data_IF_961408879201
#
_entry.id   IF_961408879201
#
_cell.length_a   1.000
_cell.length_b   1.000
_cell.length_c   1.000
_cell.angle_alpha   90.00
_cell.angle_beta   90.00
_cell.angle_gamma   90.00
#
_symmetry.space_group_name_H-M   'P 1'
#
loop_
_entity.id
_entity.type
_entity.pdbx_description
1 polymer ?
#
# COMPACT_ATOMS: atom_id res chain seq x y z
N UNK A 1 57.03 -12.96 -31.99
CA UNK A 1 57.64 -13.38 -33.21
C UNK A 1 58.08 -15.00 -33.30
N UNK A 2 57.40 -15.97 -33.55
CA UNK A 2 57.52 -17.33 -33.56
C UNK A 2 57.54 -18.22 -32.45
N UNK A 3 57.46 -19.82 -32.45
CA UNK A 3 56.35 -20.93 -32.57
C UNK A 3 56.73 -21.87 -32.41
N UNK A 4 55.79 -22.48 -32.25
CA UNK A 4 55.52 -23.97 -32.27
C UNK A 4 56.24 -25.30 -31.45
N UNK A 5 55.43 -25.99 -30.96
CA UNK A 5 55.56 -26.98 -30.55
C UNK A 5 56.14 -28.66 -31.35
N UNK A 6 57.02 -29.74 -31.03
CA UNK A 6 56.81 -30.80 -31.22
C UNK A 6 57.45 -31.65 -30.55
N UNK A 7 56.57 -33.57 -30.10
CA UNK A 7 56.45 -34.34 -29.63
C UNK A 7 57.86 -35.15 -29.39
N UNK A 8 58.10 -36.32 -28.76
CA UNK A 8 57.58 -37.62 -28.98
C UNK A 8 57.23 -38.27 -27.99
N UNK A 9 56.38 -38.89 -27.58
CA UNK A 9 55.99 -40.62 -28.35
C UNK A 9 56.61 -42.16 -27.14
N UNK A 10 55.80 -42.50 -26.79
CA UNK A 10 55.43 -43.80 -26.47
C UNK A 10 56.08 -44.93 -26.35
N UNK A 11 55.57 -46.19 -25.17
CA UNK A 11 55.82 -47.49 -24.93
C UNK A 11 54.61 -47.77 -24.37
N UNK A 12 54.08 -48.79 -24.67
CA UNK A 12 52.95 -49.47 -23.94
C UNK A 12 53.20 -50.96 -23.22
N UNK A 13 52.84 -51.27 -21.69
CA UNK A 13 52.74 -52.47 -21.71
C UNK A 13 51.37 -52.59 -20.34
N UNK A 14 50.94 -54.17 -20.85
CA UNK A 14 49.31 -54.40 -20.11
C UNK A 14 49.62 -54.82 -18.97
N UNK A 15 48.30 -55.51 -18.46
CA UNK A 15 47.74 -56.21 -17.56
C UNK A 15 48.67 -56.40 -16.53
N UNK A 16 47.86 -56.53 -15.37
CA UNK A 16 46.32 -57.61 -14.50
C UNK A 16 45.95 -57.60 -13.43
N UNK A 17 44.36 -57.24 -12.88
CA UNK A 17 44.16 -58.11 -11.82
C UNK A 17 44.54 -57.43 -10.28
N UNK A 18 43.28 -57.00 -9.87
CA UNK A 18 42.09 -57.30 -8.30
C UNK A 18 43.00 -57.32 -7.37
N UNK A 19 42.76 -56.09 -6.17
CA UNK A 19 42.60 -56.65 -4.90
C UNK A 19 41.48 -55.19 -4.05
N UNK A 20 41.03 -56.11 -3.31
CA UNK A 20 39.87 -55.22 -2.88
C UNK A 20 40.65 -55.04 -1.10
N UNK A 21 39.61 -53.32 -1.12
CA UNK A 21 39.64 -53.40 0.07
C UNK A 21 38.36 -52.16 0.40
N UNK A 22 37.61 -52.53 1.66
CA UNK A 22 36.70 -51.94 1.97
C UNK A 22 36.62 -50.44 2.22
N UNK A 23 35.56 -49.38 1.84
CA UNK A 23 35.30 -47.94 2.48
C UNK A 23 33.88 -48.10 2.91
N UNK A 24 33.33 -47.20 4.02
CA UNK A 24 32.36 -47.46 4.49
C UNK A 24 31.20 -46.40 3.65
N UNK A 25 29.82 -47.19 4.06
CA UNK A 25 28.68 -46.41 3.45
C UNK A 25 28.56 -45.25 4.09
N UNK A 26 28.56 -44.11 2.90
CA UNK A 26 27.40 -42.74 3.41
C UNK A 26 26.13 -43.27 2.55
N UNK A 27 25.29 -43.09 3.45
CA UNK A 27 24.16 -43.31 3.32
C UNK A 27 23.80 -41.89 3.03
N UNK A 28 22.58 -42.24 1.77
CA UNK A 28 22.13 -40.65 1.02
C UNK A 28 20.67 -40.61 1.61
N UNK A 29 20.96 -39.38 2.06
CA UNK A 29 19.90 -38.47 3.11
C UNK A 29 19.37 -38.08 1.85
N UNK A 30 18.44 -38.50 1.76
CA UNK A 30 17.42 -37.23 0.55
C UNK A 30 16.93 -36.39 1.41
N UNK A 31 17.19 -35.30 0.56
CA UNK A 31 16.70 -34.28 0.61
C UNK A 31 15.21 -33.81 0.77
N UNK A 32 14.29 -33.64 2.01
CA UNK A 32 13.07 -34.22 2.27
C UNK A 32 12.65 -32.66 1.43
N UNK A 33 12.34 -32.85 0.50
CA UNK A 33 10.83 -31.89 -0.60
C UNK A 33 10.13 -30.81 0.42
N UNK A 34 11.41 -29.78 1.18
CA UNK A 34 10.03 -29.02 1.99
C UNK A 34 9.04 -28.75 1.30
N UNK A 35 7.66 -28.99 1.27
CA UNK A 35 6.27 -29.02 0.68
C UNK A 35 6.20 -27.39 0.98
N UNK A 36 6.63 -26.65 -0.48
CA UNK A 36 5.83 -25.18 -0.69
C UNK A 36 4.60 -25.19 -0.12
N UNK A 37 4.66 -24.44 1.14
CA UNK A 37 3.16 -24.17 1.46
C UNK A 37 2.73 -23.49 0.48
N UNK A 38 1.53 -24.19 -0.16
CA UNK A 38 0.45 -23.68 -1.02
C UNK A 38 0.33 -22.10 -0.51
N UNK A 39 0.46 -20.58 -1.47
CA UNK A 39 0.04 -19.48 -0.85
C UNK A 39 -1.55 -19.52 -0.54
N UNK A 40 -1.61 -18.85 0.62
CA UNK A 40 -2.81 -18.11 1.17
C UNK A 40 -3.54 -17.76 0.18
N UNK A 41 -4.96 -17.99 0.07
CA UNK A 41 -5.72 -17.68 -0.92
C UNK A 41 -6.58 -16.40 -0.55
N UNK A 42 -6.39 -15.45 -0.77
CA UNK A 42 -7.74 -14.23 -0.81
C UNK A 42 -8.13 -13.74 -1.88
N UNK A 43 -9.25 -13.41 -1.49
CA UNK A 43 -10.36 -12.90 -1.52
C UNK A 43 -10.98 -11.20 -1.55
N UNK A 44 -10.39 -10.10 -2.50
CA UNK A 44 -10.55 -8.71 -1.93
C UNK A 44 -11.74 -8.32 -3.14
N UNK A 45 -13.23 -8.00 -2.87
CA UNK A 45 -13.53 -7.88 -3.80
C UNK A 45 -13.58 -5.85 -4.16
N UNK A 46 -13.89 -5.73 -4.65
CA UNK A 46 -13.93 -4.11 -5.10
C UNK A 46 -15.19 -3.76 -6.31
N UNK A 47 -15.97 -2.67 -5.55
CA UNK A 47 -16.84 -2.37 -6.39
C UNK A 47 -16.83 -0.57 -6.42
N UNK A 48 -17.67 -0.09 -7.35
CA UNK A 48 -17.42 1.42 -7.72
C UNK A 48 -18.49 2.76 -6.55
N UNK A 49 -16.92 3.27 -5.81
CA UNK A 49 -17.61 3.65 -4.75
C UNK A 49 -16.87 2.97 -3.17
N UNK A 50 -16.34 1.86 -3.63
CA UNK A 50 -15.21 1.33 -2.90
C UNK A 50 -14.13 2.10 -2.10
N UNK A 51 -14.09 2.34 -0.79
CA UNK A 51 -12.96 2.72 -0.03
C UNK A 51 -11.18 2.67 -0.45
N UNK A 52 -11.02 3.81 -1.14
CA UNK A 52 -9.64 2.82 -2.11
C UNK A 52 -8.87 2.85 -1.15
N UNK A 53 -8.39 3.72 0.34
CA UNK A 53 -7.34 3.33 0.94
C UNK A 53 -7.39 1.90 1.66
N UNK A 54 -8.88 1.58 2.38
CA UNK A 54 -9.05 0.07 3.08
C UNK A 54 -8.88 -0.85 2.08
N UNK A 55 -9.24 -0.79 0.41
CA UNK A 55 -8.98 -2.00 -0.46
C UNK A 55 -7.30 -2.09 -0.31
N UNK A 56 -6.80 -0.83 -0.65
CA UNK A 56 -5.66 -0.66 -0.97
C UNK A 56 -4.57 -1.48 0.01
N UNK A 57 -4.41 -0.90 0.99
CA UNK A 57 -4.21 -0.84 2.04
C UNK A 57 -4.05 -2.91 2.54
N UNK A 58 -5.19 -3.18 2.48
CA UNK A 58 -5.64 -4.70 2.56
C UNK A 58 -4.39 -5.32 1.43
N UNK A 59 -5.04 -5.27 0.44
CA UNK A 59 -4.15 -5.95 -0.48
C UNK A 59 -2.72 -5.66 -0.70
N UNK A 60 -1.89 -5.02 -0.17
CA UNK A 60 -0.60 -4.38 -0.03
C UNK A 60 -0.01 -5.53 1.02
N UNK A 61 -0.57 -5.21 2.13
CA UNK A 61 0.13 -5.97 3.59
C UNK A 61 -0.33 -7.26 3.35
N UNK A 62 -1.48 -8.03 2.60
CA UNK A 62 -1.66 -9.27 2.51
C UNK A 62 -0.39 -10.18 1.76
N UNK A 63 -0.07 -9.37 0.78
CA UNK A 63 0.66 -9.46 -0.17
C UNK A 63 2.48 -9.59 0.15
N UNK A 64 2.44 -8.58 1.05
CA UNK A 64 3.75 -8.61 2.17
C UNK A 64 4.07 -9.57 2.99
N UNK A 65 2.73 -10.39 3.09
CA UNK A 65 2.90 -11.43 4.32
C UNK A 65 2.79 -12.60 3.24
N UNK A 66 2.88 -12.71 1.87
CA UNK A 66 2.85 -14.06 0.91
C UNK A 66 1.41 -14.22 0.55
N UNK A 67 0.26 -14.18 1.17
CA UNK A 67 -0.82 -14.56 0.26
C UNK A 67 -1.25 -14.29 -1.19
N UNK A 68 -1.80 -15.14 -1.85
CA UNK A 68 -2.30 -14.97 -3.19
C UNK A 68 -3.39 -14.71 -2.96
N UNK A 69 -3.14 -12.91 -3.37
CA UNK A 69 -4.38 -11.91 -3.15
C UNK A 69 -4.74 -11.61 -4.81
N UNK A 70 -6.32 -12.40 -4.75
CA UNK A 70 -7.18 -12.04 -6.19
C UNK A 70 -8.26 -10.47 -5.91
N UNK A 71 -8.10 -9.98 -6.33
CA UNK A 71 -8.59 -8.49 -6.38
C UNK A 71 -9.79 -8.91 -7.25
N UNK A 72 -11.12 -8.60 -7.02
CA UNK A 72 -11.95 -9.03 -7.68
C UNK A 72 -13.20 -7.87 -8.08
N UNK A 73 -13.83 -7.26 -9.54
CA UNK A 73 -14.85 -6.84 -9.31
C UNK A 73 -15.91 -7.06 -9.28
N UNK A 74 -16.71 -6.67 -8.80
CA UNK A 74 -18.25 -6.97 -8.70
C UNK A 74 -19.10 -6.66 -9.42
N UNK A 75 -18.55 -5.00 -10.00
CA UNK A 75 -19.13 -5.04 -11.34
C UNK A 75 -19.10 -5.64 -12.66
N UNK A 76 -19.29 -4.94 -13.98
CA UNK A 76 -18.97 -5.74 -15.13
C UNK A 76 -18.31 -5.98 -15.66
N UNK A 77 -16.92 -4.53 -14.93
CA UNK A 77 -16.08 -4.80 -15.83
C UNK A 77 -15.14 -4.73 -14.66
N UNK A 78 -13.79 -4.78 -15.09
CA UNK A 78 -12.50 -5.00 -14.24
C UNK A 78 -12.02 -3.72 -13.52
N UNK A 79 -11.83 -2.29 -14.01
CA UNK A 79 -11.60 -1.52 -13.44
C UNK A 79 -13.38 -1.08 -12.99
N UNK A 80 -12.81 -0.20 -11.98
CA UNK A 80 -14.06 0.38 -10.98
C UNK A 80 -13.32 1.68 -10.23
N UNK A 81 -14.03 2.96 -10.63
CA UNK A 81 -14.29 4.09 -9.88
C UNK A 81 -14.49 3.87 -8.09
N UNK A 82 -13.16 3.95 -7.33
CA UNK A 82 -13.16 4.00 -6.24
C UNK A 82 -13.69 5.58 -5.77
N UNK A 83 -13.81 5.73 -4.74
CA UNK A 83 -14.09 6.69 -3.48
C UNK A 83 -13.26 7.96 -4.08
N UNK A 84 -13.56 8.90 -3.64
CA UNK A 84 -12.63 10.65 -4.31
C UNK A 84 -11.53 9.81 -5.59
N UNK A 85 -12.20 9.44 -6.50
CA UNK A 85 -11.93 9.51 -8.02
C UNK A 85 -10.38 8.51 -8.20
N UNK A 86 -10.12 7.92 -7.43
CA UNK A 86 -9.36 6.35 -7.36
C UNK A 86 -9.22 5.82 -8.65
N UNK A 87 -8.55 5.16 -9.06
CA UNK A 87 -9.27 4.28 -10.42
C UNK A 87 -8.74 2.80 -9.69
N UNK A 88 -8.79 1.63 -9.86
CA UNK A 88 -8.15 0.48 -9.12
C UNK A 88 -8.95 -0.88 -10.82
N UNK A 89 -7.85 -1.46 -11.27
CA UNK A 89 -8.54 -2.23 -11.98
C UNK A 89 -8.43 -3.58 -11.33
N UNK A 90 -9.27 -4.72 -11.52
CA UNK A 90 -9.45 -5.75 -10.53
C UNK A 90 -8.44 -7.01 -11.64
N UNK A 91 -8.03 -7.90 -10.65
CA UNK A 91 -7.84 -8.84 -11.84
C UNK A 91 -8.55 -9.55 -12.17
N UNK A 92 -9.57 -9.73 -11.66
CA UNK A 92 -10.47 -10.95 -12.27
C UNK A 92 -12.16 -10.33 -11.73
N UNK A 93 -13.14 -10.50 -12.50
CA UNK A 93 -14.52 -10.32 -12.46
C UNK A 93 -14.96 -11.27 -10.98
N UNK A 94 -15.92 -10.93 -10.01
CA UNK A 94 -15.95 -11.40 -8.62
C UNK A 94 -16.61 -13.17 -9.35
N UNK A 95 -17.57 -12.46 -11.04
CA UNK A 95 -18.61 -13.95 -11.31
C UNK A 95 -17.43 -15.17 -11.89
N UNK A 96 -15.66 -14.80 -12.23
CA UNK A 96 -15.07 -15.86 -12.31
C UNK A 96 -14.47 -16.62 -10.99
N UNK A 97 -14.56 -16.23 -9.63
CA UNK A 97 -14.60 -16.19 -8.01
C UNK A 97 -15.99 -17.25 -7.75
N UNK A 98 -16.60 -17.78 -8.54
CA UNK A 98 -17.97 -18.33 -7.87
C UNK A 98 -17.54 -19.49 -7.00
N UNK A 99 -16.39 -20.41 -7.50
CA UNK A 99 -16.47 -21.67 -7.39
C UNK A 99 -14.88 -21.96 -6.83
N UNK A 100 -14.41 -20.35 -6.19
CA UNK A 100 -13.02 -20.06 -5.81
C UNK A 100 -13.08 -20.85 -3.87
N UNK A 101 -12.32 -21.40 -3.78
CA UNK A 101 -12.18 -21.53 -2.42
C UNK A 101 -10.84 -20.89 -1.47
N UNK A 102 -11.30 -19.56 -1.06
CA UNK A 102 -10.16 -18.89 0.06
C UNK A 102 -10.08 -19.21 1.08
N UNK A 103 -8.61 -18.92 1.78
CA UNK A 103 -8.53 -19.07 3.00
C UNK A 103 -9.21 -17.61 3.98
N UNK A 104 -9.16 -16.25 2.80
CA UNK A 104 -9.66 -15.11 3.55
C UNK A 104 -10.54 -14.54 2.23
N UNK A 105 -11.86 -14.05 2.95
CA UNK A 105 -12.31 -13.10 2.22
C UNK A 105 -12.94 -11.78 3.54
N UNK A 106 -12.00 -10.60 2.97
CA UNK A 106 -11.60 -9.12 3.55
C UNK A 106 -12.43 -8.20 2.60
N UNK A 107 -13.68 -7.95 3.07
CA UNK A 107 -14.25 -6.51 2.02
C UNK A 107 -14.54 -5.30 2.96
N UNK A 108 -13.65 -4.48 1.88
CA UNK A 108 -13.39 -3.14 1.79
C UNK A 108 -14.58 -1.95 2.43
N UNK A 109 -15.25 -1.16 3.02
CA UNK A 109 -16.56 0.07 2.86
C UNK A 109 -15.95 0.92 1.93
N UNK A 110 -16.66 2.00 2.08
CA UNK A 110 -17.01 3.17 1.23
C UNK A 110 -18.62 2.78 0.93
N UNK A 111 -18.92 4.14 0.45
CA UNK A 111 -20.50 4.29 -0.07
C UNK A 111 -19.97 5.27 -1.08
N UNK A 112 -20.72 4.78 -2.42
CA UNK A 112 -22.31 3.23 -2.14
C UNK A 112 -21.10 2.06 -2.28
N UNK A 113 -19.78 1.69 -2.37
CA UNK A 113 -19.35 0.68 -2.90
C UNK A 113 -19.52 -0.74 -1.81
N UNK A 114 -19.88 -0.09 -0.30
CA UNK A 114 -20.44 -1.49 0.27
C UNK A 114 -21.67 -1.65 0.13
N UNK A 115 -22.69 -1.31 -0.18
CA UNK A 115 -23.94 -1.41 -1.25
C UNK A 115 -23.65 -2.09 -2.29
N UNK A 116 -22.81 -1.74 -3.02
CA UNK A 116 -22.57 -2.78 -4.01
C UNK A 116 -22.14 -4.08 -4.35
N UNK A 117 -21.22 -4.22 -2.96
CA UNK A 117 -20.86 -5.46 -2.22
C UNK A 117 -22.00 -6.08 -1.59
N UNK A 118 -22.51 -5.51 -1.12
CA UNK A 118 -24.03 -6.34 -0.71
C UNK A 118 -24.67 -6.75 -1.88
N UNK A 119 -24.90 -6.16 -2.68
CA UNK A 119 -25.88 -6.63 -3.73
C UNK A 119 -25.38 -7.55 -4.70
N UNK A 120 -24.33 -7.93 -4.47
CA UNK A 120 -23.91 -9.19 -5.57
C UNK A 120 -24.05 -9.98 -4.75
N UNK A 121 -25.18 -11.48 -5.73
CA UNK A 121 -25.36 -12.02 -4.73
C UNK A 121 -24.53 -13.56 -4.95
N UNK A 122 -23.39 -13.32 -6.11
CA UNK A 122 -22.11 -14.33 -6.07
C UNK A 122 -21.26 -13.99 -4.83
N UNK A 123 -21.21 -12.59 -4.52
CA UNK A 123 -20.24 -12.47 -2.99
C UNK A 123 -20.93 -12.78 -2.49
N UNK A 124 -22.11 -12.87 -2.00
CA UNK A 124 -23.15 -12.90 -0.74
C UNK A 124 -22.80 -14.21 -0.79
N UNK A 125 -23.02 -15.54 -1.77
CA UNK A 125 -22.94 -16.87 -1.54
C UNK A 125 -21.54 -17.44 -1.05
N UNK A 126 -20.12 -16.86 -1.64
CA UNK A 126 -19.12 -16.94 -1.44
C UNK A 126 -19.04 -16.24 -0.05
N UNK A 127 -19.52 -15.50 1.18
CA UNK A 127 -18.60 -15.41 2.27
C UNK A 127 -19.91 -15.68 3.07
N UNK A 128 -21.09 -16.31 2.72
CA UNK A 128 -22.02 -17.07 3.30
C UNK A 128 -21.86 -18.24 3.72
N UNK A 129 -20.90 -19.63 2.58
CA UNK A 129 -20.10 -20.48 2.51
C UNK A 129 -18.84 -20.31 3.00
N UNK A 130 -18.08 -19.38 3.18
CA UNK A 130 -16.93 -18.83 4.00
C UNK A 130 -16.96 -19.16 5.53
N UNK A 131 -18.23 -18.47 6.14
CA UNK A 131 -18.65 -18.69 7.32
C UNK A 131 -19.06 -20.22 7.78
N UNK A 132 -19.96 -20.54 6.88
CA UNK A 132 -20.21 -21.70 7.21
C UNK A 132 -19.44 -23.01 7.10
N UNK A 133 -18.12 -22.64 6.58
CA UNK A 133 -17.12 -24.12 6.52
C UNK A 133 -15.89 -23.68 7.56
N UNK A 134 -16.42 -22.10 8.22
CA UNK A 134 -15.44 -21.72 9.48
C UNK A 134 -13.87 -21.19 9.29
N UNK A 135 -14.28 -20.44 8.36
CA UNK A 135 -13.27 -19.97 7.74
C UNK A 135 -13.09 -18.75 7.54
N UNK A 136 -11.86 -17.69 7.94
CA UNK A 136 -11.63 -16.63 8.04
C UNK A 136 -12.41 -15.70 7.03
N UNK A 137 -13.11 -14.92 7.69
CA UNK A 137 -13.62 -13.73 6.78
C UNK A 137 -13.76 -12.41 7.93
N UNK A 138 -13.71 -11.60 6.79
CA UNK A 138 -13.37 -10.24 7.92
C UNK A 138 -14.14 -8.55 6.52
N UNK A 139 -14.29 -7.64 7.31
CA UNK A 139 -14.92 -6.33 6.82
C UNK A 139 -14.47 -5.27 7.37
N UNK A 140 -14.66 -3.63 6.88
CA UNK A 140 -14.08 -2.77 7.85
C UNK A 140 -14.81 -1.52 7.17
N UNK A 141 -15.02 -0.66 8.16
CA UNK A 141 -15.85 0.51 7.79
C UNK A 141 -17.48 0.20 7.67
N UNK A 142 -17.64 0.45 6.35
CA UNK A 142 -19.54 0.28 6.17
C UNK A 142 -20.03 -1.25 6.27
N UNK A 143 -18.98 -2.32 5.37
CA UNK A 143 -19.48 -3.37 5.31
C UNK A 143 -19.70 -4.35 6.59
N UNK A 144 -19.59 -4.09 7.72
CA UNK A 144 -19.79 -4.99 8.13
C UNK A 144 -21.24 -4.34 8.74
N UNK A 145 -21.87 -3.81 8.74
CA UNK A 145 -23.13 -3.40 8.83
C UNK A 145 -24.12 -3.43 7.35
N UNK A 146 -23.42 -3.05 6.55
CA UNK A 146 -24.36 -2.85 5.15
C UNK A 146 -24.38 -4.38 4.76
N UNK A 147 -23.51 -4.93 4.73
CA UNK A 147 -23.31 -6.42 4.16
C UNK A 147 -23.48 -7.64 5.14
N UNK A 148 -22.47 -7.71 5.84
CA UNK A 148 -22.13 -8.85 6.55
C UNK A 148 -23.39 -9.30 7.56
N UNK A 149 -24.30 -7.96 8.26
CA UNK A 149 -25.04 -7.72 8.82
C UNK A 149 -26.31 -8.45 8.35
N UNK A 150 -27.18 -7.96 7.12
CA UNK A 150 -27.60 -8.33 6.19
C UNK A 150 -27.87 -9.84 5.73
N UNK A 151 -26.44 -10.47 5.51
CA UNK A 151 -26.23 -11.74 4.97
C UNK A 151 -26.51 -12.56 6.09
N UNK A 152 -26.37 -11.99 7.74
CA UNK A 152 -26.49 -12.74 8.94
C UNK A 152 -25.24 -13.99 8.92
N UNK A 153 -23.90 -13.45 9.01
CA UNK A 153 -22.70 -13.83 8.81
C UNK A 153 -22.21 -13.66 10.05
N UNK A 154 -22.78 -12.33 11.17
CA UNK A 154 -22.44 -11.59 12.28
C UNK A 154 -23.24 -12.41 13.61
N UNK A 155 -24.13 -12.84 13.31
CA UNK A 155 -24.75 -13.27 14.52
C UNK A 155 -24.48 -13.75 15.77
N UNK A 156 -24.43 -13.30 16.86
CA UNK A 156 -24.16 -14.08 18.57
C UNK A 156 -22.52 -13.73 18.16
N UNK A 157 -21.90 -12.95 17.34
CA UNK A 157 -20.36 -12.81 17.51
C UNK A 157 -20.15 -10.68 17.89
N UNK A 158 -19.50 -10.30 18.64
CA UNK A 158 -18.79 -8.88 18.57
C UNK A 158 -18.30 -8.54 17.58
N UNK A 159 -18.40 -7.25 16.71
CA UNK A 159 -18.12 -6.51 15.34
C UNK A 159 -18.06 -5.39 15.84
N UNK A 160 -16.83 -4.23 15.38
CA UNK A 160 -17.20 -3.10 14.95
C UNK A 160 -17.57 -2.87 13.94
N UNK A 161 -18.00 -1.38 13.38
CA UNK A 161 -18.03 -0.58 12.24
C UNK A 161 -17.82 0.87 12.17
N UNK A 162 -17.78 1.17 10.96
CA UNK A 162 -17.37 2.81 10.89
C UNK A 162 -18.60 3.59 11.93
N UNK A 163 -18.45 4.49 12.65
CA UNK A 163 -19.15 5.15 13.95
C UNK A 163 -20.73 4.96 13.31
N UNK A 164 -20.99 5.36 12.14
CA UNK A 164 -22.25 6.32 11.77
C UNK A 164 -23.23 5.06 11.63
N UNK A 165 -22.60 3.84 11.23
CA UNK A 165 -23.36 2.62 11.08
C UNK A 165 -23.20 1.50 12.58
N UNK A 166 -23.08 1.89 13.43
CA UNK A 166 -22.74 1.19 14.61
C UNK A 166 -24.42 0.81 15.06
N UNK A 167 -25.22 1.81 14.84
CA UNK A 167 -26.79 1.23 15.28
C UNK A 167 -27.14 0.28 14.42
N UNK A 168 -27.21 0.28 12.93
CA UNK A 168 -27.48 -0.31 11.91
C UNK A 168 -26.59 -1.84 12.23
N UNK A 169 -25.64 -1.70 13.08
CA UNK A 169 -24.86 -3.35 13.05
C UNK A 169 -25.61 -3.85 14.56
N UNK A 170 -26.38 -3.13 15.72
CA UNK A 170 -26.28 -3.27 16.66
C UNK A 170 -27.61 -4.71 16.63
N UNK A 171 -28.21 -4.59 16.04
CA UNK A 171 -29.45 -6.00 15.64
C UNK A 171 -29.01 -7.19 15.11
N UNK A 172 -27.45 -7.43 14.58
CA UNK A 172 -26.87 -8.19 13.76
C UNK A 172 -26.38 -8.84 14.64
N UNK A 173 -25.20 -8.12 15.73
CA UNK A 173 -24.02 -8.59 16.55
C UNK A 173 -23.84 -7.68 17.68
N UNK A 174 -22.86 -7.76 18.48
CA UNK A 174 -22.76 -6.98 20.01
C UNK A 174 -21.76 -6.09 19.17
N UNK A 175 -22.32 -4.84 19.28
CA UNK A 175 -21.78 -3.92 18.58
C UNK A 175 -20.54 -3.47 19.57
N UNK A 176 -19.27 -3.07 19.31
CA UNK A 176 -18.46 -2.86 20.09
C UNK A 176 -17.33 -1.82 19.59
N UNK A 177 -16.44 -0.98 20.49
CA UNK A 177 -15.54 0.22 19.90
C UNK A 177 -14.14 -0.01 19.61
N UNK A 178 -13.79 -0.92 19.89
CA UNK A 178 -12.38 -1.33 19.26
C UNK A 178 -12.00 -0.97 17.94
N UNK A 179 -11.37 -0.81 17.71
CA UNK A 179 -10.49 -0.29 16.36
C UNK A 179 -10.50 -1.75 15.51
N UNK A 180 -9.62 -2.63 15.54
CA UNK A 180 -9.57 -3.52 15.26
C UNK A 180 -10.51 -4.75 16.08
N UNK A 181 -11.68 -5.64 16.21
CA UNK A 181 -12.33 -6.70 16.53
C UNK A 181 -12.56 -7.83 16.42
N UNK A 182 -12.00 -8.95 16.52
CA UNK A 182 -11.89 -10.47 16.21
C UNK A 182 -12.70 -10.99 17.16
N UNK A 183 -13.49 -11.95 16.68
CA UNK A 183 -14.38 -12.87 17.44
C UNK A 183 -14.74 -14.24 16.73
N UNK A 184 -14.66 -15.40 16.73
CA UNK A 184 -14.16 -16.35 16.46
C UNK A 184 -13.07 -16.13 15.11
N UNK A 185 -14.16 -16.64 13.70
CA UNK A 185 -13.58 -16.40 12.15
C UNK A 185 -14.22 -14.72 11.88
N UNK A 186 -14.63 -13.85 12.15
CA UNK A 186 -14.77 -12.94 12.16
C UNK A 186 -14.06 -11.84 12.08
N UNK A 187 -13.45 -11.02 11.77
CA UNK A 187 -12.40 -10.06 11.82
C UNK A 187 -12.95 -8.62 11.47
N UNK A 188 -13.49 -7.73 12.25
CA UNK A 188 -13.83 -6.31 11.35
C UNK A 188 -13.28 -5.07 12.25
N UNK A 189 -13.97 -4.36 11.56
CA UNK A 189 -12.63 -2.47 11.43
C UNK A 189 -13.51 -2.05 10.97
N UNK A 190 -12.89 -0.57 11.75
CA UNK A 190 -14.04 0.95 11.62
C UNK A 190 -13.63 1.85 10.80
N UNK A 191 -12.73 1.84 9.85
CA UNK A 191 -12.42 2.98 8.60
C UNK A 191 -10.77 3.41 8.18
N UNK A 192 -10.89 3.76 7.47
CA UNK A 192 -9.40 4.43 6.64
C UNK A 192 -8.43 4.09 7.51
N UNK A 193 -8.35 5.15 8.50
CA UNK A 193 -6.90 5.33 9.56
C UNK A 193 -7.05 3.93 10.93
N UNK A 194 -8.01 2.78 10.70
CA UNK A 194 -7.86 1.80 11.27
C UNK A 194 -7.25 0.73 10.18
N UNK A 195 -7.33 0.51 9.05
CA UNK A 195 -6.80 -0.39 8.00
C UNK A 195 -5.57 -1.35 8.38
N UNK A 196 -4.53 -0.22 8.60
CA UNK A 196 -3.56 -0.83 8.52
C UNK A 196 -3.15 -1.81 9.55
N UNK A 197 -4.06 -2.07 10.74
CA UNK A 197 -4.14 -2.55 12.15
C UNK A 197 -4.82 -3.74 11.77
N UNK A 198 -5.94 -3.51 10.80
CA UNK A 198 -6.79 -4.60 10.79
C UNK A 198 -6.60 -5.72 9.70
N UNK A 199 -5.32 -4.95 9.02
CA UNK A 199 -4.43 -5.85 7.69
C UNK A 199 -3.37 -6.50 8.77
N UNK A 200 -2.85 -5.89 9.87
CA UNK A 200 -1.67 -7.30 10.20
C UNK A 200 -2.44 -7.68 11.17
N UNK A 201 -3.59 -7.64 11.97
CA UNK A 201 -4.53 -8.11 12.27
C UNK A 201 -4.80 -9.56 11.27
N UNK A 202 -5.08 -9.71 10.33
CA UNK A 202 -5.45 -10.77 9.02
C UNK A 202 -4.39 -11.11 9.04
N UNK A 203 -3.12 -10.48 8.52
CA UNK A 203 -1.92 -11.33 8.90
C UNK A 203 -1.51 -12.68 10.17
N UNK A 204 -1.56 -11.90 11.27
CA UNK A 204 -1.63 -12.87 12.50
C UNK A 204 -2.55 -14.17 12.55
N UNK A 205 -3.89 -14.08 11.67
CA UNK A 205 -5.30 -14.85 11.69
C UNK A 205 -4.55 -15.99 10.74
N UNK A 206 -4.15 -15.58 9.77
CA UNK A 206 -3.84 -16.44 8.39
C UNK A 206 -2.20 -17.37 8.50
N UNK A 207 -1.11 -16.36 9.37
CA UNK A 207 0.57 -16.67 8.91
C UNK A 207 0.87 -16.69 10.29
N UNK A 208 0.32 -16.46 11.40
CA UNK A 208 0.48 -16.33 12.97
C UNK A 208 1.26 -14.76 12.98
N UNK A 209 1.67 -14.84 14.38
CA UNK A 209 1.73 -13.62 15.07
C UNK A 209 3.29 -13.41 14.74
N UNK A 210 4.12 -14.11 14.79
CA UNK A 210 5.74 -14.11 13.62
C UNK A 210 5.66 -12.76 12.22
N UNK A 211 4.66 -13.38 11.65
CA UNK A 211 5.16 -13.41 10.79
C UNK A 211 4.04 -11.59 10.17
N UNK A 212 3.15 -11.69 11.12
CA UNK A 212 2.50 -10.17 11.60
C UNK A 212 3.56 -9.20 11.90
N UNK A 213 4.57 -9.20 12.85
CA UNK A 213 5.60 -8.35 13.27
C UNK A 213 6.32 -8.50 12.13
N UNK A 214 7.02 -9.45 11.39
CA UNK A 214 7.83 -9.05 10.19
C UNK A 214 7.00 -8.23 9.39
N UNK A 215 5.94 -8.27 8.91
CA UNK A 215 5.04 -7.83 7.65
C UNK A 215 4.87 -6.20 8.38
N UNK A 216 4.70 -5.68 9.34
CA UNK A 216 4.24 -4.39 10.07
C UNK A 216 5.75 -3.85 10.67
N UNK A 217 7.32 -4.35 10.80
CA UNK A 217 8.04 -3.97 10.89
C UNK A 217 8.33 -2.48 9.71
N UNK A 218 8.80 -2.83 8.44
CA UNK A 218 8.86 -1.81 7.67
C UNK A 218 8.02 -1.07 6.90
N UNK A 219 6.64 -1.34 7.77
CA UNK A 219 5.45 -0.33 7.30
C UNK A 219 5.92 1.15 8.14
N UNK A 220 6.56 1.02 9.20
CA UNK A 220 6.48 2.55 9.96
C UNK A 220 5.21 3.01 10.65
N UNK A 221 4.52 2.00 11.21
CA UNK A 221 3.25 2.46 11.71
C UNK A 221 3.58 3.11 12.72
N UNK A 222 2.44 3.89 12.98
CA UNK A 222 2.78 4.97 14.27
C UNK A 222 2.40 3.91 16.15
N UNK A 223 2.98 4.34 16.80
CA UNK A 223 2.88 3.57 18.00
C UNK A 223 1.23 3.80 18.99
N UNK A 224 1.61 5.31 18.73
CA UNK A 224 0.39 5.79 19.84
C UNK A 224 -1.05 6.38 19.03
N UNK A 225 -2.27 6.33 18.95
CA UNK A 225 -3.44 6.41 18.44
C UNK A 225 -4.09 8.16 18.82
N UNK A 226 -3.06 9.03 19.61
CA UNK A 226 -3.97 9.83 20.16
C UNK A 226 -4.23 11.22 19.04
N UNK A 227 -4.92 12.20 19.83
CA UNK A 227 -5.50 13.49 19.18
C UNK A 227 -4.91 13.84 18.27
N UNK A 228 -3.79 14.09 17.60
CA UNK A 228 -2.75 14.92 16.95
C UNK A 228 -1.83 13.98 16.34
N UNK A 229 -1.66 14.37 15.37
CA UNK A 229 -0.26 13.91 13.95
C UNK A 229 0.71 15.32 14.26
N UNK A 230 1.90 14.85 14.17
CA UNK A 230 2.90 15.65 14.32
C UNK A 230 3.82 15.64 13.13
N UNK A 231 4.10 17.30 13.35
CA UNK A 231 4.86 17.77 12.14
C UNK A 231 6.17 18.33 12.76
N UNK A 232 7.36 18.15 11.99
CA UNK A 232 8.65 18.81 12.81
C UNK A 232 8.83 19.60 11.36
N UNK A 233 8.49 20.99 11.43
CA UNK A 233 8.45 22.59 10.79
C UNK A 233 9.63 23.16 11.11
N UNK A 234 10.70 22.97 9.91
CA UNK A 234 11.88 23.73 10.19
C UNK A 234 11.44 25.02 9.04
N UNK A 235 12.73 26.33 9.03
CA UNK A 235 12.49 27.74 8.06
C UNK A 235 11.10 27.72 7.93
N UNK A 236 10.07 28.17 8.76
CA UNK A 236 8.76 28.05 8.71
C UNK A 236 8.56 29.31 7.22
N UNK A 237 7.60 28.69 6.42
CA UNK A 237 7.12 29.51 5.27
C UNK A 237 5.55 29.71 4.66
N UNK A 238 4.86 30.50 4.37
CA UNK A 238 3.42 30.12 4.08
C UNK A 238 3.50 29.85 2.62
N UNK A 239 2.97 28.67 2.62
CA UNK A 239 2.66 28.28 0.97
C UNK A 239 1.18 28.74 0.48
N UNK A 240 1.47 29.47 -0.32
CA UNK A 240 0.45 30.58 -0.65
C UNK A 240 -0.06 29.72 -2.62
N UNK A 241 -1.17 30.23 -2.99
CA UNK A 241 -1.59 29.80 -3.95
C UNK A 241 -2.82 30.41 -4.22
N UNK A 242 -3.30 30.51 -5.57
CA UNK A 242 -4.05 31.60 -6.01
C UNK A 242 -5.76 30.91 -6.07
N UNK A 243 -6.35 30.41 -6.31
CA UNK A 243 -7.69 29.63 -5.99
C UNK A 243 -7.32 28.06 -5.22
N UNK A 244 -7.62 27.12 -6.06
CA UNK A 244 -7.95 25.73 -5.26
C UNK A 244 -6.46 24.76 -5.65
N UNK A 245 -5.47 24.72 -4.75
CA UNK A 245 -4.46 24.14 -5.14
C UNK A 245 -4.38 23.39 -5.92
N UNK A 246 -3.57 22.99 -6.89
CA UNK A 246 -3.36 22.63 -7.91
C UNK A 246 -2.02 21.25 -7.56
N UNK A 247 -2.11 20.06 -7.56
CA UNK A 247 -1.45 19.34 -6.75
C UNK A 247 -0.77 18.14 -7.90
N UNK A 248 0.33 17.97 -8.07
CA UNK A 248 0.67 16.94 -9.15
C UNK A 248 1.30 15.66 -8.40
N UNK A 249 0.88 14.74 -8.24
CA UNK A 249 0.96 13.13 -8.05
C UNK A 249 1.31 12.42 -8.59
N UNK A 250 2.41 12.23 -9.20
CA UNK A 250 3.35 11.20 -10.12
C UNK A 250 3.34 9.72 -9.74
N UNK A 251 2.13 8.69 -10.74
CA UNK A 251 2.73 7.49 -10.23
C UNK A 251 3.59 6.49 -11.54
N UNK A 252 3.93 5.72 -11.31
CA UNK A 252 4.92 4.92 -12.07
C UNK A 252 4.92 3.24 -11.83
N UNK A 253 5.41 2.59 -12.90
CA UNK A 253 5.28 1.00 -12.34
C UNK A 253 6.52 0.75 -10.85
N UNK A 254 5.84 0.13 -9.97
CA UNK A 254 6.83 -0.37 -8.57
C UNK A 254 6.75 1.08 -7.66
N UNK A 255 5.54 1.65 -8.36
CA UNK A 255 5.08 3.19 -6.97
C UNK A 255 5.08 2.15 -5.95
N UNK A 256 4.86 2.82 -4.55
CA UNK A 256 4.24 2.05 -3.61
C UNK A 256 2.88 2.75 -3.46
N UNK A 257 1.95 1.54 -3.28
CA UNK A 257 0.51 1.71 -3.93
C UNK A 257 -0.06 2.73 -2.72
N UNK A 258 -0.05 1.96 -1.73
CA UNK A 258 -0.66 2.45 -0.36
C UNK A 258 0.26 3.77 -0.04
N UNK A 259 1.08 4.40 -0.44
CA UNK A 259 1.78 5.92 0.01
C UNK A 259 0.87 6.66 -1.27
N UNK A 260 1.15 6.30 -2.37
CA UNK A 260 0.49 7.05 -3.79
C UNK A 260 -1.47 7.05 -3.39
N UNK A 261 -2.17 6.31 -3.23
CA UNK A 261 -3.62 6.24 -2.47
C UNK A 261 -3.84 7.12 -1.81
N UNK A 262 -3.38 7.43 -0.56
CA UNK A 262 -3.28 7.57 1.04
C UNK A 262 -2.67 9.45 0.77
N UNK A 263 -1.51 10.14 0.04
CA UNK A 263 -1.49 10.69 -0.54
C UNK A 263 -3.01 11.45 -1.82
N UNK A 264 -3.51 10.76 -3.08
CA UNK A 264 -4.73 11.11 -3.54
C UNK A 264 -5.90 11.25 -2.92
N UNK A 265 -6.19 10.28 -2.27
CA UNK A 265 -7.51 10.24 -1.42
C UNK A 265 -7.40 11.31 -0.48
N UNK A 266 -6.67 11.97 0.09
CA UNK A 266 -6.83 12.86 1.70
C UNK A 266 -6.50 14.24 1.10
N UNK A 267 -5.72 14.01 0.31
CA UNK A 267 -5.52 15.76 -0.58
C UNK A 267 -7.15 15.79 -1.23
N UNK A 268 -7.88 15.21 -2.11
CA UNK A 268 -9.24 15.15 -3.03
C UNK A 268 -9.90 15.43 -2.03
N UNK A 269 -9.96 14.77 -0.49
CA UNK A 269 -10.91 14.75 0.47
C UNK A 269 -11.00 16.58 1.07
N UNK A 270 -9.71 16.84 1.10
CA UNK A 270 -9.27 18.30 0.99
C UNK A 270 -10.00 19.39 0.26
N UNK A 271 -10.83 18.92 -1.19
CA UNK A 271 -10.91 19.48 -1.84
C UNK A 271 -9.98 20.23 -3.33
N UNK A 272 -8.14 19.04 -3.13
CA UNK A 272 -7.43 19.99 -3.95
C UNK A 272 -7.37 19.32 -5.03
N UNK A 273 -7.37 20.15 -5.94
CA UNK A 273 -7.13 19.78 -7.59
C UNK A 273 -6.11 18.76 -7.93
N UNK A 274 -6.47 17.35 -7.58
CA UNK A 274 -5.15 16.47 -7.33
C UNK A 274 -4.84 16.11 -8.92
N UNK A 275 -3.90 16.06 -9.87
CA UNK A 275 -3.74 15.20 -11.09
C UNK A 275 -2.55 14.13 -10.65
N UNK A 276 -3.49 13.02 -10.74
CA UNK A 276 -2.60 11.84 -11.12
C UNK A 276 -1.86 11.33 -12.48
N UNK A 277 -0.61 11.70 -12.44
CA UNK A 277 0.20 11.36 -13.75
C UNK A 277 0.89 10.15 -13.73
N UNK A 278 0.64 9.07 -14.85
CA UNK A 278 1.42 8.07 -14.93
C UNK A 278 2.73 8.58 -15.90
N UNK A 279 3.97 8.28 -15.33
CA UNK A 279 5.04 8.32 -15.71
C UNK A 279 5.72 7.32 -16.99
N UNK A 280 4.64 6.48 -17.41
CA UNK A 280 4.51 5.51 -18.65
C UNK A 280 4.14 6.01 -19.50
N UNK A 281 3.90 5.29 -20.70
CA UNK A 281 3.52 5.62 -21.62
C UNK A 281 1.92 5.25 -22.05
N UNK A 282 1.64 5.13 -20.60
CA UNK A 282 0.34 4.28 -20.78
C UNK A 282 0.03 4.92 -19.04
N UNK A 283 -1.70 4.97 -19.35
CA UNK A 283 -2.43 5.99 -17.89
C UNK A 283 -2.34 4.55 -16.93
N UNK A 284 -2.50 3.15 -17.16
CA UNK A 284 -2.47 2.43 -15.96
C UNK A 284 -1.35 1.85 -15.37
N UNK A 285 -0.71 1.54 -14.38
CA UNK A 285 0.44 1.07 -13.94
C UNK A 285 0.17 -0.14 -13.35
N UNK A 286 1.44 -0.83 -12.84
CA UNK A 286 1.29 -1.94 -11.92
C UNK A 286 2.28 -1.53 -10.73
N UNK A 287 1.70 -1.67 -9.63
CA UNK A 287 2.43 -0.72 -8.29
C UNK A 287 2.93 -1.62 -7.66
N UNK A 288 3.56 -1.95 -6.20
CA UNK A 288 4.75 -2.45 -5.98
C UNK A 288 4.37 -3.38 -5.56
N UNK A 289 3.53 -4.09 -4.96
CA UNK A 289 2.98 -5.33 -4.70
C UNK A 289 1.18 -5.35 -5.68
N UNK A 290 1.29 -5.17 -6.61
CA UNK A 290 0.85 -5.52 -8.01
C UNK A 290 -0.63 -5.20 -8.09
N UNK A 291 -0.87 -3.87 -7.45
CA UNK A 291 -1.97 -3.22 -7.33
C UNK A 291 -2.85 -2.39 -8.43
N UNK A 292 -3.05 -2.45 -9.37
CA UNK A 292 -3.31 -1.64 -11.05
C UNK A 292 -4.00 -0.63 -10.85
N UNK A 293 -3.59 0.65 -10.46
CA UNK A 293 -3.73 1.80 -10.27
C UNK A 293 -3.96 2.54 -12.27
N UNK A 294 -5.15 3.28 -12.20
CA UNK A 294 -4.87 3.94 -13.53
C UNK A 294 -5.00 5.70 -13.11
N UNK A 295 -3.67 6.59 -14.08
CA UNK A 295 -3.86 7.82 -13.46
C UNK A 295 -5.21 8.82 -14.31
N UNK A 296 -4.84 10.02 -13.82
CA UNK A 296 -5.75 10.64 -14.82
C UNK A 296 -5.42 11.20 -16.30
N UNK A 297 -4.33 11.22 -16.21
CA UNK A 297 -3.11 11.89 -17.25
C UNK A 297 -2.21 11.60 -17.87
N UNK A 298 -1.00 11.21 -18.56
CA UNK A 298 -0.21 11.09 -19.04
C UNK A 298 1.10 12.23 -18.16
N UNK A 299 2.11 11.87 -18.01
CA UNK A 299 3.28 13.13 -17.12
C UNK A 299 3.06 14.27 -18.56
N UNK A 300 3.44 13.53 -19.99
CA UNK A 300 3.55 14.28 -21.10
C UNK A 300 2.48 15.21 -21.08
N UNK A 301 1.07 15.36 -20.84
CA UNK A 301 0.44 16.07 -20.42
C UNK A 301 0.31 17.03 -19.23
N UNK A 302 0.75 16.14 -18.16
CA UNK A 302 0.97 17.08 -16.87
C UNK A 302 1.66 18.32 -16.96
N UNK A 303 2.71 17.59 -17.74
CA UNK A 303 4.23 19.03 -17.53
C UNK A 303 4.11 20.10 -18.75
N UNK A 304 2.73 20.31 -18.85
CA UNK A 304 2.34 21.50 -19.61
C UNK A 304 1.47 22.48 -18.65
N UNK A 305 1.08 22.06 -17.60
CA UNK A 305 0.52 22.78 -16.34
C UNK A 305 1.24 23.49 -15.33
N UNK A 306 0.75 24.29 -14.78
CA UNK A 306 1.58 24.79 -13.30
C UNK A 306 0.84 23.97 -12.52
N UNK A 307 1.95 23.85 -11.29
CA UNK A 307 1.54 23.31 -10.09
C UNK A 307 1.83 23.88 -9.19
N UNK A 308 0.97 23.86 -7.82
CA UNK A 308 1.01 24.52 -6.58
C UNK A 308 1.98 23.84 -5.71
N UNK A 309 1.95 22.05 -5.77
CA UNK A 309 2.24 21.28 -5.11
C UNK A 309 3.06 20.35 -6.07
N UNK A 310 4.39 19.68 -6.14
CA UNK A 310 4.74 18.45 -6.85
C UNK A 310 5.10 17.34 -5.56
N UNK A 311 4.25 16.22 -5.26
CA UNK A 311 4.66 15.42 -4.66
C UNK A 311 4.75 13.72 -4.87
N UNK A 312 6.14 13.12 -4.50
CA UNK A 312 6.26 11.75 -4.83
C UNK A 312 5.99 11.18 -3.89
N UNK A 313 5.39 9.99 -4.16
CA UNK A 313 4.80 8.72 -3.67
C UNK A 313 6.57 8.13 -4.02
N UNK A 314 6.36 6.75 -2.77
CA UNK A 314 7.47 6.31 -2.91
C UNK A 314 7.52 4.44 -3.61
N UNK A 315 8.35 3.83 -2.84
CA UNK A 315 8.36 2.28 -3.65
C UNK A 315 9.97 2.33 -4.06
N UNK A 316 10.25 1.35 -4.34
CA UNK A 316 11.71 1.06 -4.89
C UNK A 316 11.68 1.28 -6.44
N UNK A 317 10.72 0.71 -7.06
CA UNK A 317 10.88 1.00 -8.25
C UNK A 317 10.02 2.24 -9.13
N UNK A 318 8.97 2.70 -8.43
CA UNK A 318 8.71 3.66 -8.31
C UNK A 318 9.65 4.69 -8.43
N UNK A 319 10.23 5.16 -7.61
CA UNK A 319 11.10 5.90 -7.43
C UNK A 319 12.13 5.82 -8.20
N UNK A 320 12.78 4.86 -9.02
CA UNK A 320 13.62 4.80 -9.66
C UNK A 320 12.90 5.03 -11.11
N UNK A 321 12.03 4.58 -11.71
CA UNK A 321 11.01 5.06 -12.79
C UNK A 321 11.67 7.15 -12.73
N UNK A 322 10.79 7.41 -11.01
CA UNK A 322 10.79 9.00 -11.13
C UNK A 322 12.03 9.72 -11.30
N UNK A 323 13.20 8.70 -10.76
CA UNK A 323 14.67 9.65 -11.13
C UNK A 323 15.24 9.54 -12.33
N UNK A 324 14.62 8.28 -13.12
CA UNK A 324 14.72 8.22 -14.50
C UNK A 324 13.99 9.28 -15.66
N UNK A 325 13.25 9.46 -14.96
CA UNK A 325 12.03 11.06 -16.05
C UNK A 325 12.89 11.84 -15.82
N UNK A 326 13.62 12.42 -17.03
CA UNK A 326 14.17 13.83 -17.41
C UNK A 326 12.95 15.25 -17.01
N UNK A 327 12.00 14.19 -17.13
CA UNK A 327 10.74 15.55 -17.74
C UNK A 327 10.39 15.36 -16.28
N UNK A 328 10.24 14.92 -15.44
CA UNK A 328 9.46 14.77 -13.72
C UNK A 328 10.56 15.82 -13.10
N UNK A 329 12.06 15.13 -13.04
CA UNK A 329 13.08 16.12 -12.49
C UNK A 329 13.09 17.34 -12.89
N UNK A 330 12.67 17.79 -14.02
CA UNK A 330 12.93 18.63 -14.39
C UNK A 330 11.95 20.32 -14.13
N UNK A 331 10.58 19.05 -13.96
CA UNK A 331 9.54 19.77 -13.12
C UNK A 331 9.90 20.37 -11.59
N UNK A 332 10.55 19.61 -11.03
CA UNK A 332 11.00 19.46 -9.55
C UNK A 332 11.74 20.31 -9.36
N UNK A 333 13.01 20.53 -10.14
CA UNK A 333 13.89 21.60 -10.13
C UNK A 333 13.59 22.92 -10.37
N UNK A 334 12.24 23.24 -11.90
CA UNK A 334 11.24 24.38 -11.81
C UNK A 334 10.74 25.00 -10.42
N UNK A 335 10.42 23.97 -9.76
CA UNK A 335 9.32 24.14 -8.72
C UNK A 335 10.02 24.81 -7.30
N UNK A 336 11.54 23.84 -7.33
CA UNK A 336 12.49 24.07 -6.45
C UNK A 336 13.04 25.61 -7.01
N UNK A 337 13.26 26.36 -7.60
CA UNK A 337 13.78 27.56 -8.28
C UNK A 337 12.70 28.59 -8.12
N UNK A 338 11.62 28.28 -8.35
CA UNK A 338 9.74 28.99 -7.71
C UNK A 338 9.88 29.26 -6.94
N UNK A 339 10.78 28.54 -5.74
CA UNK A 339 10.16 28.59 -4.33
C UNK A 339 8.77 28.00 -4.30
N UNK A 340 8.49 26.99 -5.23
CA UNK A 340 6.76 26.55 -5.03
C UNK A 340 7.17 25.61 -3.95
N UNK A 341 6.05 25.09 -3.11
CA UNK A 341 6.12 23.35 -2.85
C UNK A 341 6.25 22.50 -3.38
N UNK A 342 7.48 21.75 -2.86
CA UNK A 342 7.01 20.11 -3.16
C UNK A 342 7.98 19.05 -2.62
N UNK A 343 7.82 17.53 -3.04
CA UNK A 343 8.02 16.76 -1.28
C UNK A 343 8.07 15.32 -1.92
N UNK A 344 8.51 14.37 -0.97
CA UNK A 344 8.11 13.01 -1.10
C UNK A 344 8.53 12.39 0.05
N UNK A 345 7.84 10.95 0.04
CA UNK A 345 7.83 10.19 0.94
C UNK A 345 8.83 8.90 0.41
N UNK A 346 9.15 7.92 1.63
CA UNK A 346 9.77 6.52 1.68
C UNK A 346 11.31 7.08 0.50
N UNK A 347 10.88 6.09 -0.27
CA UNK A 347 12.35 5.88 -1.11
C UNK A 347 12.63 7.25 -1.69
N UNK A 348 11.91 8.05 -2.10
CA UNK A 348 11.83 9.04 -3.25
C UNK A 348 12.50 10.18 -2.89
N UNK A 349 12.83 10.43 -1.31
CA UNK A 349 13.94 11.78 -0.88
C UNK A 349 15.10 11.48 -1.49
N UNK A 350 15.54 9.73 -0.64
CA UNK A 350 16.85 9.09 -1.06
C UNK A 350 17.06 9.31 -2.58
N UNK A 351 16.58 8.62 -3.05
CA UNK A 351 16.36 8.11 -5.00
C UNK A 351 15.80 9.50 -5.73
N UNK A 352 15.82 9.90 -5.52
CA UNK A 352 15.21 11.88 -6.59
C UNK A 352 15.69 12.78 -5.78
N UNK A 353 15.16 13.09 -5.09
CA UNK A 353 15.42 14.30 -4.48
C UNK A 353 16.91 14.87 -3.91
N UNK A 354 17.33 13.64 -3.40
CA UNK A 354 19.08 13.42 -3.00
C UNK A 354 19.71 13.93 -3.92
N UNK A 355 19.87 13.00 -5.16
CA UNK A 355 20.89 12.83 -6.09
C UNK A 355 20.34 14.07 -6.97
N UNK A 356 19.39 14.34 -7.26
CA UNK A 356 19.27 16.02 -8.27
C UNK A 356 18.97 17.18 -7.71
N UNK A 357 20.15 17.13 -6.35
CA UNK A 357 20.68 18.43 -5.57
C UNK A 357 19.21 19.02 -4.77
N UNK A 358 18.07 18.05 -4.95
CA UNK A 358 16.74 19.15 -4.54
C UNK A 358 16.57 18.99 -2.76
N UNK A 359 17.36 18.71 -2.12
CA UNK A 359 17.53 18.27 -0.84
C UNK A 359 19.06 19.56 -0.54
N UNK A 360 19.61 20.30 -1.30
CA UNK A 360 20.45 20.90 -0.63
C UNK A 360 20.68 21.96 0.16
N UNK A 361 20.58 21.93 1.37
CA UNK A 361 20.97 22.96 2.15
C UNK A 361 19.16 22.83 2.84
N UNK A 362 18.40 21.85 2.84
CA UNK A 362 17.50 21.21 3.47
C UNK A 362 17.19 20.22 4.69
N UNK A 363 16.76 20.34 5.44
CA UNK A 363 16.99 19.21 6.23
C UNK A 363 15.46 18.26 5.99
N UNK A 364 15.65 16.95 6.00
CA UNK A 364 14.58 16.00 5.24
C UNK A 364 14.79 14.88 6.22
N UNK A 365 13.41 13.76 5.84
CA UNK A 365 13.42 12.07 6.35
C UNK A 365 13.06 11.50 4.91
N UNK A 366 13.42 10.12 5.22
CA UNK A 366 13.03 9.12 4.03
C UNK A 366 12.72 7.82 4.93
N UNK A 367 12.45 6.83 3.97
CA UNK A 367 12.78 5.40 4.28
C UNK A 367 13.69 5.10 5.54
N UNK A 368 13.71 3.90 6.60
CA UNK A 368 14.91 4.41 7.02
C UNK A 368 15.65 3.55 6.69
N UNK A 369 15.72 2.45 5.66
CA UNK A 369 17.26 1.58 4.96
C UNK A 369 17.73 2.36 4.08
N UNK A 370 17.31 3.91 4.00
CA UNK A 370 17.81 4.72 2.88
C UNK A 370 18.44 6.43 3.61
N UNK A 371 17.95 6.36 4.51
CA UNK A 371 18.68 7.29 4.94
C UNK A 371 20.10 7.31 5.38
N UNK A 372 20.84 6.65 4.93
CA UNK A 372 22.65 6.70 5.14
C UNK A 372 22.28 7.41 3.54
N UNK A 373 22.09 8.01 2.24
CA UNK A 373 22.28 8.42 1.20
C UNK A 373 21.90 9.29 1.43
N UNK A 374 21.04 10.10 2.50
CA UNK A 374 20.94 11.41 2.99
C UNK A 374 21.95 12.40 3.27
N UNK A 375 22.64 13.49 2.59
CA UNK A 375 23.69 14.16 2.86
C UNK A 375 23.64 14.59 4.06
N UNK A 376 22.63 15.01 4.74
CA UNK A 376 22.04 15.36 6.20
C UNK A 376 21.06 14.75 6.51
N UNK A 377 21.49 13.95 7.78
CA UNK A 377 20.46 12.75 8.03
C UNK A 377 19.85 13.07 9.66
N UNK A 378 20.18 14.53 10.08
CA UNK A 378 19.80 15.61 11.47
C UNK A 378 17.89 15.28 11.31
N UNK A 379 17.74 14.83 10.82
CA UNK A 379 16.35 14.85 10.96
C UNK A 379 15.28 13.44 10.37
N UNK A 380 15.98 12.61 10.07
CA UNK A 380 15.64 11.14 9.63
C UNK A 380 14.46 10.39 10.54
N UNK A 381 14.87 10.56 11.95
CA UNK A 381 13.58 10.00 12.92
C UNK A 381 12.27 10.32 12.99
N UNK A 382 12.08 11.75 12.23
CA UNK A 382 10.48 12.83 12.44
C UNK A 382 9.96 12.08 11.10
N UNK A 383 8.61 11.66 12.21
CA UNK A 383 7.83 10.96 10.93
C UNK A 383 7.39 12.05 9.68
N UNK A 384 7.32 12.99 9.86
CA UNK A 384 7.28 14.13 8.34
C UNK A 384 8.39 15.34 9.14
N UNK A 385 8.73 15.76 8.21
CA UNK A 385 9.50 16.75 8.22
C UNK A 385 9.19 17.99 7.22
N UNK A 386 9.12 19.41 7.92
CA UNK A 386 9.09 20.28 6.63
C UNK A 386 10.24 21.56 6.72
N UNK A 387 10.85 21.03 5.59
CA UNK A 387 11.96 22.49 5.94
C UNK A 387 11.33 23.55 4.87
N UNK A 388 10.44 24.86 5.15
CA UNK A 388 10.16 25.56 4.30
C UNK A 388 9.81 25.62 3.49
N UNK A 389 9.55 25.15 1.79
CA UNK A 389 8.75 24.84 1.04
C UNK A 389 9.19 22.90 0.92
N UNK A 390 9.96 22.81 1.66
CA UNK A 390 10.26 21.07 0.99
C UNK A 390 9.54 20.58 1.90
N UNK A 391 8.27 19.12 1.90
CA UNK A 391 7.73 18.21 2.71
C UNK A 391 8.66 16.86 2.72
N UNK A 392 8.94 16.10 3.56
CA UNK A 392 8.95 14.73 3.25
C UNK A 392 8.70 13.67 4.27
N UNK A 393 8.74 12.24 4.24
CA UNK A 393 8.10 11.58 5.23
C UNK A 393 8.93 10.31 5.02
N UNK A 394 8.53 8.95 6.02
CA UNK A 394 9.23 8.03 5.73
C UNK A 394 9.12 6.80 5.52
N UNK A 395 8.06 6.48 4.89
CA UNK A 395 7.00 4.91 4.63
C UNK A 395 5.71 5.29 4.99
N UNK A 396 5.52 4.03 4.70
CA UNK A 396 3.58 3.33 4.27
C UNK A 396 2.81 4.15 5.47
N UNK A 397 3.57 3.54 6.59
CA UNK A 397 3.12 3.78 7.95
C UNK A 397 2.79 5.26 8.71
N UNK A 398 3.38 6.32 7.57
CA UNK A 398 3.41 7.69 8.41
C UNK A 398 2.94 8.51 6.99
N UNK A 399 2.24 8.11 5.52
CA UNK A 399 1.56 8.32 4.79
C UNK A 399 0.21 9.10 4.92
N UNK A 400 -0.59 8.78 5.45
CA UNK A 400 -1.74 9.89 6.51
C UNK A 400 -1.09 10.63 7.23
N UNK A 401 -0.02 10.89 7.82
CA UNK A 401 0.74 12.12 8.61
C UNK A 401 1.27 13.50 7.62
N UNK A 402 1.61 12.92 6.62
CA UNK A 402 2.38 13.17 5.34
C UNK A 402 1.44 13.76 4.52
N UNK A 403 -0.01 12.76 4.40
CA UNK A 403 -0.52 13.90 3.62
C UNK A 403 -1.45 15.04 4.24
N UNK A 404 -1.57 14.67 5.72
CA UNK A 404 -2.68 15.59 6.29
C UNK A 404 -1.52 16.61 6.83
N UNK A 405 -0.24 16.62 6.54
CA UNK A 405 0.52 17.47 7.19
C UNK A 405 0.72 18.63 5.58
N UNK A 406 0.48 17.68 4.40
CA UNK A 406 0.37 18.84 3.64
C UNK A 406 -1.47 19.62 3.55
N UNK A 407 -2.16 18.94 3.66
CA UNK A 407 -3.57 19.49 4.52
C UNK A 407 -3.47 20.63 5.40
N UNK A 408 -2.77 20.50 6.26
CA UNK A 408 -2.16 21.66 7.59
C UNK A 408 -1.74 22.60 6.71
N UNK A 409 -0.62 22.49 5.69
CA UNK A 409 -0.01 23.66 5.49
C UNK A 409 -0.65 24.10 4.04
N UNK A 410 -1.44 23.72 3.35
CA UNK A 410 -2.40 24.24 2.48
C UNK A 410 -3.89 24.73 3.00
N UNK A 411 -4.56 23.85 3.81
CA UNK A 411 -5.72 24.82 4.52
C UNK A 411 -5.84 24.97 5.62
N UNK A 412 -4.95 24.83 6.39
CA UNK A 412 -4.73 25.33 7.99
C UNK A 412 -5.20 24.11 8.87
N UNK A 413 -4.66 23.70 9.53
CA UNK A 413 -4.51 22.69 10.77
C UNK A 413 -6.29 21.89 11.46
N UNK A 414 -6.98 23.27 11.10
CA UNK A 414 -8.34 22.73 11.35
C UNK A 414 -9.03 21.75 10.62
N UNK A 415 -8.85 22.39 9.51
CA UNK A 415 -9.34 21.15 8.32
C UNK A 415 -8.43 19.72 8.21
N UNK A 416 -7.44 19.92 8.67
CA UNK A 416 -6.19 18.79 8.91
C UNK A 416 -7.05 17.76 9.53
N UNK A 417 -7.38 18.36 10.82
CA UNK A 417 -7.46 17.38 12.25
C UNK A 417 -9.06 16.94 11.78
N UNK A 418 -10.07 18.07 11.01
CA UNK A 418 -11.66 17.22 10.84
C UNK A 418 -11.43 16.06 9.86
N UNK A 419 -10.33 15.98 9.19
CA UNK A 419 -10.49 14.79 7.78
C UNK A 419 -9.73 13.29 8.96
N UNK A 420 -8.69 13.81 9.62
CA UNK A 420 -7.77 13.02 10.43
C UNK A 420 -9.33 12.16 11.81
N UNK A 421 -10.13 12.98 12.26
CA UNK A 421 -11.08 12.68 12.86
C UNK A 421 -12.16 11.58 11.50
N UNK A 422 -12.58 12.09 10.72
CA UNK A 422 -13.71 11.36 10.07
C UNK A 422 -13.11 10.47 8.90
N UNK A 423 -11.58 10.46 9.27
CA UNK A 423 -10.71 9.01 8.94
C UNK A 423 -10.74 7.83 9.64
N UNK A 424 -10.90 8.10 11.09
CA UNK A 424 -11.03 8.06 12.44
C UNK A 424 -9.25 7.72 12.49
N UNK A 425 -8.72 8.38 12.24
CA UNK A 425 -6.97 8.25 12.18
C UNK A 425 -6.16 9.01 13.69
N UNK A 426 -7.05 10.15 14.05
CA UNK A 426 -7.03 10.57 15.62
C UNK A 426 -8.13 9.81 16.08
N UNK A 427 -8.66 10.57 17.20
CA UNK A 427 -9.61 9.75 18.63
C UNK A 427 -10.52 11.18 18.02
N UNK A 428 -11.75 10.09 17.49
CA UNK A 428 -13.63 11.37 16.77
C UNK A 428 -13.60 12.11 17.89
#
# INVERSE_FOLDING_TARGET
>A
MALRHFAPHYSLLRLSHINRVTSPKKRFLSVSATMASSARKVLVPIANGTEPMEAVITIDVLRRAGADVTVASVEKQLRVDAGHGVKIVADSLVSGCADGVFDLITLPGGMPGATHLRDCAVLEGLVKKQAADGRLYAAVCASPAVAFGPWGVLKGLKATCYPSFMEQLAPCATAVGSRVQVDGRAVTSRGPGTTMEFSVALVEQLFGKEKANEVSGPLVMRSNHGEEHTIRELNPVEWTFDDCPKILVPIANGTEEMEAVMIIDILRRAKANVVVASVEDKLEILASRQVKLVADVLLDEAANLPFDLIVLPGGLGGAQAFTNSEKLVNLLKKQQESNRPYGAICASPALVLEPHGLLKGKKATAFPALCNKLSDPSEVENRVVVDGNLITSRGPGTAMEFALAIVEKLFGRKQALELAKTMLFVHP
#
